data_IF_998137718074
#
_entry.id   IF_998137718074
#
_cell.length_a   1.000
_cell.length_b   1.000
_cell.length_c   1.000
_cell.angle_alpha   90.00
_cell.angle_beta   90.00
_cell.angle_gamma   90.00
#
_symmetry.space_group_name_H-M   'P 1'
#
loop_
_entity.id
_entity.type
_entity.pdbx_description
1 polymer ?
#
# COMPACT_ATOMS: atom_id res chain seq x y z
N UNK A 1 11.16 4.81 9.82
CA UNK A 1 10.62 4.14 9.12
C UNK A 1 11.20 3.76 7.89
N UNK A 2 12.08 4.57 7.79
CA UNK A 2 13.10 3.91 6.20
C UNK A 2 14.21 3.19 7.02
N UNK A 3 15.09 3.30 8.61
CA UNK A 3 15.80 2.54 8.60
C UNK A 3 16.16 1.43 8.67
N UNK A 4 16.78 0.71 8.16
CA UNK A 4 16.73 -1.01 7.48
C UNK A 4 17.39 -2.08 8.90
N UNK A 5 18.31 -1.26 9.69
CA UNK A 5 18.65 -1.78 11.10
C UNK A 5 17.15 -2.41 11.58
N UNK A 6 17.03 -1.06 12.13
CA UNK A 6 15.31 -1.15 12.65
C UNK A 6 14.44 -2.08 12.29
N UNK A 7 14.45 -1.65 10.67
CA UNK A 7 13.59 -2.88 10.09
C UNK A 7 13.68 -4.11 10.81
N UNK A 8 14.82 -4.55 10.49
CA UNK A 8 15.35 -6.30 10.90
C UNK A 8 15.10 -6.78 11.97
N UNK A 9 15.76 -5.50 12.90
CA UNK A 9 15.14 -6.06 14.25
C UNK A 9 13.71 -5.78 14.83
N UNK A 10 12.83 -5.58 14.02
CA UNK A 10 11.61 -5.93 14.31
C UNK A 10 10.94 -6.68 13.55
N UNK A 11 11.03 -7.03 12.64
CA UNK A 11 10.99 -8.47 11.85
C UNK A 11 10.88 -9.73 12.12
N UNK A 12 12.45 -9.75 12.81
CA UNK A 12 12.96 -11.01 13.98
C UNK A 12 12.20 -10.78 15.29
N UNK A 13 11.86 -9.76 16.10
CA UNK A 13 11.23 -9.60 17.08
C UNK A 13 9.79 -10.22 16.81
N UNK A 14 9.24 -9.71 15.80
CA UNK A 14 8.10 -9.90 15.38
C UNK A 14 7.47 -11.35 15.01
N UNK A 15 8.43 -12.37 14.33
CA UNK A 15 8.15 -13.53 14.23
C UNK A 15 8.69 -14.29 15.17
N UNK A 16 9.30 -13.81 15.77
CA UNK A 16 9.95 -14.93 17.28
C UNK A 16 8.65 -14.55 18.33
N UNK A 17 7.73 -13.99 17.91
CA UNK A 17 6.58 -14.05 18.83
C UNK A 17 5.33 -14.93 18.28
N UNK A 18 5.32 -15.37 17.00
CA UNK A 18 4.57 -16.07 16.32
C UNK A 18 2.86 -15.47 16.07
N UNK A 19 2.81 -14.31 15.68
CA UNK A 19 1.02 -13.66 15.64
C UNK A 19 0.66 -14.65 14.25
N UNK A 20 -0.79 -14.47 14.65
CA UNK A 20 -1.20 -14.96 13.19
C UNK A 20 -1.29 -14.42 12.07
N UNK A 21 -0.76 -12.73 12.05
CA UNK A 21 -0.62 -12.13 10.41
C UNK A 21 0.34 -10.99 11.21
N UNK A 22 0.79 -10.41 10.15
CA UNK A 22 2.22 -9.33 9.98
C UNK A 22 1.51 -8.10 9.75
N UNK A 23 1.58 -7.18 9.95
CA UNK A 23 1.71 -5.76 9.59
C UNK A 23 3.02 -5.09 9.35
N UNK A 24 2.79 -4.65 8.26
CA UNK A 24 3.86 -3.85 7.92
C UNK A 24 3.77 -2.20 7.76
N UNK A 25 4.11 -1.61 8.94
CA UNK A 25 3.69 -0.09 9.39
C UNK A 25 4.87 0.75 8.83
N UNK A 26 4.19 2.23 9.25
CA UNK A 26 5.17 3.51 9.20
C UNK A 26 5.84 3.36 7.69
N UNK A 27 5.37 3.29 7.00
CA UNK A 27 4.99 4.12 5.63
C UNK A 27 3.86 4.73 5.27
N UNK A 28 3.98 6.54 5.18
CA UNK A 28 2.85 6.91 5.46
C UNK A 28 2.68 7.63 3.96
N UNK A 29 3.35 7.06 3.02
CA UNK A 29 3.07 7.51 1.77
C UNK A 29 3.61 8.92 1.98
N UNK A 30 4.71 9.82 2.13
CA UNK A 30 5.14 10.98 2.22
C UNK A 30 6.67 11.09 1.82
N UNK A 31 6.89 9.21 1.57
CA UNK A 31 8.20 9.02 1.43
C UNK A 31 8.52 9.04 -0.27
N UNK A 32 9.90 8.94 -0.52
CA UNK A 32 10.52 8.97 -1.77
C UNK A 32 9.74 7.16 -2.61
N UNK A 33 9.58 7.03 -3.78
CA UNK A 33 8.95 5.94 -4.19
C UNK A 33 9.76 4.67 -3.66
N UNK A 34 11.28 5.15 -4.18
CA UNK A 34 12.32 4.22 -3.94
C UNK A 34 12.49 3.70 -2.84
N UNK A 35 12.50 4.73 -1.68
CA UNK A 35 12.53 4.23 -0.21
C UNK A 35 11.46 2.93 0.55
N UNK A 36 10.18 3.79 -0.16
CA UNK A 36 9.02 2.93 0.25
C UNK A 36 9.10 1.74 -0.53
N UNK A 37 9.36 1.04 -1.64
CA UNK A 37 9.44 0.17 -2.36
C UNK A 37 10.93 -0.86 -1.53
N UNK A 38 11.97 0.37 -1.17
CA UNK A 38 12.94 -0.69 -0.36
C UNK A 38 12.46 -1.50 0.83
N UNK A 39 12.05 -0.17 1.73
CA UNK A 39 11.77 -0.80 3.23
C UNK A 39 10.52 -1.81 3.31
N UNK A 40 9.47 -2.38 2.32
CA UNK A 40 8.79 -3.25 1.93
C UNK A 40 9.27 -4.31 1.30
N UNK A 41 10.27 -3.85 0.53
CA UNK A 41 11.19 -5.42 0.28
C UNK A 41 12.02 -6.05 1.52
N UNK A 42 12.70 -5.15 2.28
CA UNK A 42 13.37 -5.60 3.43
C UNK A 42 12.23 -5.94 4.67
N UNK A 43 10.99 -5.78 4.59
CA UNK A 43 10.47 -6.00 5.59
C UNK A 43 9.65 -7.11 5.23
N UNK A 44 9.48 -7.76 4.15
CA UNK A 44 9.08 -9.18 3.56
C UNK A 44 10.07 -10.07 3.27
N UNK A 45 10.98 -10.21 3.52
CA UNK A 45 12.35 -10.61 2.58
C UNK A 45 12.28 -12.19 4.27
N UNK A 46 12.13 -11.93 5.24
CA UNK A 46 12.36 -12.97 6.00
C UNK A 46 11.10 -12.87 6.98
N UNK A 47 9.60 -12.54 6.19
CA UNK A 47 8.73 -12.60 6.75
C UNK A 47 8.15 -14.56 6.34
N UNK A 48 7.36 -15.59 7.48
CA UNK A 48 6.74 -15.99 6.85
C UNK A 48 5.68 -16.48 6.20
N UNK A 49 5.97 -17.40 4.79
CA UNK A 49 5.15 -17.50 3.74
C UNK A 49 3.71 -18.13 4.42
N UNK A 50 3.75 -19.20 5.15
CA UNK A 50 2.09 -19.04 6.14
C UNK A 50 1.50 -18.12 6.61
N UNK A 51 2.02 -17.11 6.82
CA UNK A 51 1.24 -15.87 7.37
C UNK A 51 1.08 -14.67 6.48
N UNK A 52 -0.25 -14.05 6.61
CA UNK A 52 -1.07 -13.44 5.38
C UNK A 52 -0.11 -11.67 6.19
N UNK A 53 0.50 -11.31 5.25
CA UNK A 53 0.92 -9.93 5.48
C UNK A 53 0.45 -8.79 4.91
N UNK A 54 0.24 -7.79 6.11
CA UNK A 54 -0.73 -6.29 5.43
C UNK A 54 0.22 -5.50 5.42
N UNK A 55 -0.12 -4.48 4.97
CA UNK A 55 0.75 -3.27 4.39
C UNK A 55 -0.51 -1.98 4.63
N UNK A 56 0.02 -1.39 5.94
CA UNK A 56 -1.01 -0.45 6.11
C UNK A 56 -0.75 1.17 5.62
N UNK A 57 -1.82 1.51 5.37
CA UNK A 57 -2.33 3.26 4.69
C UNK A 57 -1.70 3.24 3.24
N UNK A 58 -1.47 2.09 2.52
CA UNK A 58 -1.34 2.18 1.08
C UNK A 58 -2.44 1.84 0.38
N UNK A 59 -3.16 2.76 -0.88
CA UNK A 59 -4.32 3.04 -1.44
C UNK A 59 -3.87 3.77 -3.08
N UNK A 60 -2.88 3.15 -3.58
CA UNK A 60 -2.35 3.58 -4.98
C UNK A 60 -2.23 2.37 -5.89
N UNK A 61 -3.52 2.51 -7.13
CA UNK A 61 -2.99 1.16 -6.95
C UNK A 61 -1.95 0.23 -7.91
N UNK A 62 -1.00 1.26 -8.29
CA UNK A 62 0.29 0.93 -9.13
C UNK A 62 1.28 0.55 -7.50
N UNK A 63 1.04 1.20 -6.36
CA UNK A 63 1.90 1.07 -5.24
C UNK A 63 1.26 -0.30 -4.64
N UNK A 64 -0.04 -0.60 -4.86
CA UNK A 64 -0.31 -1.93 -4.11
C UNK A 64 0.31 -3.04 -5.01
N UNK A 65 -0.09 -3.35 -6.38
CA UNK A 65 0.64 -3.77 -7.54
C UNK A 65 2.32 -4.70 -6.96
N UNK A 66 2.71 -3.08 -7.29
CA UNK A 66 4.51 -3.91 -6.47
C UNK A 66 4.27 -4.09 -5.12
N UNK A 67 3.33 -3.71 -4.04
CA UNK A 67 3.23 -4.68 -2.70
C UNK A 67 3.13 -5.74 -3.00
N UNK A 68 2.45 -6.15 -3.87
CA UNK A 68 1.88 -7.50 -3.88
C UNK A 68 2.78 -8.24 -4.50
N UNK A 69 3.71 -8.00 -5.79
CA UNK A 69 4.93 -8.64 -6.25
C UNK A 69 6.03 -9.34 -5.31
N UNK A 70 5.91 -7.78 -3.56
CA UNK A 70 6.94 -8.25 -3.02
C UNK A 70 6.14 -8.97 -2.28
N UNK A 71 5.29 -9.68 -2.01
CA UNK A 71 4.59 -10.93 -1.53
C UNK A 71 3.50 -10.26 -0.31
N UNK A 72 3.46 -8.80 -0.42
CA UNK A 72 1.91 -8.22 0.72
C UNK A 72 0.49 -8.54 0.11
N UNK A 73 0.03 -9.35 0.98
CA UNK A 73 -1.45 -9.99 0.69
C UNK A 73 -2.56 -9.21 0.95
N UNK A 74 -2.56 -7.98 2.29
CA UNK A 74 -3.63 -7.23 2.51
C UNK A 74 -3.53 -5.65 2.59
N UNK A 75 -4.37 -4.45 2.34
CA UNK A 75 -3.66 -3.12 2.13
C UNK A 75 -5.09 -2.62 2.73
N UNK A 76 -5.23 -1.61 3.14
CA UNK A 76 -5.96 -0.82 3.86
C UNK A 76 -5.70 1.20 3.12
N UNK A 77 -6.75 1.40 2.92
CA UNK A 77 -6.57 2.90 2.22
C UNK A 77 -7.61 3.76 2.14
N UNK A 78 -7.76 4.99 2.87
CA UNK A 78 -8.81 5.98 2.89
C UNK A 78 -8.50 6.87 1.34
N UNK A 79 -8.35 6.45 0.77
CA UNK A 79 -7.73 7.30 -0.61
C UNK A 79 -9.07 6.96 -1.94
N UNK A 80 -9.68 5.68 -2.05
CA UNK A 80 -10.69 5.68 -2.61
C UNK A 80 -11.86 6.47 -2.02
N UNK A 81 -12.18 5.99 -0.91
CA UNK A 81 -12.94 7.15 -0.01
C UNK A 81 -13.22 8.62 -0.30
N UNK A 82 -12.05 8.97 -0.02
CA UNK A 82 -11.64 10.21 0.14
C UNK A 82 -11.90 10.97 -1.25
N UNK A 83 -11.24 10.71 -2.16
CA UNK A 83 -11.28 10.57 -3.56
C UNK A 83 -12.31 10.73 -3.87
N UNK A 84 -13.36 9.77 -4.21
CA UNK A 84 -14.47 10.08 -4.35
C UNK A 84 -15.49 11.12 -3.67
N UNK A 85 -15.24 11.47 -2.46
CA UNK A 85 -16.15 12.69 -1.88
C UNK A 85 -15.70 14.10 -2.94
N UNK A 86 -14.39 14.21 -3.83
CA UNK A 86 -13.55 15.24 -4.26
C UNK A 86 -14.62 15.16 -5.83
N UNK A 87 -15.28 14.22 -5.99
CA UNK A 87 -15.68 14.20 -7.45
C UNK A 87 -14.58 13.30 -8.75
N UNK A 88 -13.86 12.81 -7.80
CA UNK A 88 -12.61 11.72 -8.49
C UNK A 88 -13.34 10.40 -8.74
N UNK A 89 -13.29 9.52 -9.63
CA UNK A 89 -13.36 8.20 -10.09
C UNK A 89 -11.88 7.43 -10.38
N UNK A 90 -12.01 6.24 -9.73
CA UNK A 90 -10.73 5.21 -10.05
C UNK A 90 -10.99 4.60 -11.20
N UNK A 91 -10.03 4.75 -12.27
CA UNK A 91 -10.52 3.79 -13.18
C UNK A 91 -9.26 3.05 -13.52
N UNK A 92 -9.58 2.13 -14.82
CA UNK A 92 -8.38 1.06 -14.90
C UNK A 92 -6.98 1.53 -15.09
N UNK A 93 -6.32 0.37 -14.92
CA UNK A 93 -4.54 0.82 -15.15
C UNK A 93 -3.93 2.19 -14.14
N UNK A 94 -4.69 2.62 -13.03
CA UNK A 94 -4.69 3.44 -11.94
C UNK A 94 -4.56 5.16 -12.16
N UNK A 95 -5.66 5.14 -13.08
CA UNK A 95 -5.98 6.73 -13.89
C UNK A 95 -7.37 6.97 -13.39
N UNK A 96 -7.43 8.17 -13.10
CA UNK A 96 -8.25 9.15 -12.22
C UNK A 96 -9.43 9.71 -13.33
N UNK A 97 -10.61 10.01 -12.88
CA UNK A 97 -11.06 10.70 -13.81
C UNK A 97 -11.55 11.63 -12.56
N UNK A 98 -11.67 12.89 -13.11
CA UNK A 98 -12.33 14.41 -12.62
C UNK A 98 -14.19 14.62 -12.79
N UNK A 99 -14.89 13.94 -12.26
CA UNK A 99 -16.25 14.10 -12.89
C UNK A 99 -16.76 14.95 -12.43
N UNK A 100 -15.89 16.14 -11.65
CA UNK A 100 -17.15 17.29 -11.77
C UNK A 100 -16.31 18.09 -12.91
N UNK A 101 -15.71 17.64 -13.89
CA UNK A 101 -15.24 18.50 -15.12
C UNK A 101 -16.61 18.33 -16.00
N UNK A 102 -16.87 19.78 -16.82
CA UNK A 102 -17.89 19.37 -18.15
C UNK A 102 -17.87 18.79 -19.09
N UNK A 103 -17.14 18.55 -19.20
CA UNK A 103 -16.94 17.53 -20.44
C UNK A 103 -17.78 16.48 -20.25
N UNK A 104 -18.05 15.92 -19.27
CA UNK A 104 -18.48 14.99 -18.67
C UNK A 104 -20.24 15.02 -18.07
N UNK A 105 -20.51 16.17 -18.78
CA UNK A 105 -22.61 16.43 -17.71
C UNK A 105 -23.42 15.56 -19.15
N UNK A 106 -22.67 15.23 -20.15
CA UNK A 106 -24.04 14.98 -21.40
C UNK A 106 -23.31 13.31 -21.72
N UNK A 107 -22.42 12.90 -20.73
CA UNK A 107 -21.81 11.63 -21.22
C UNK A 107 -22.54 10.40 -20.77
N UNK A 108 -22.83 9.56 -21.43
CA UNK A 108 -24.37 8.02 -21.14
C UNK A 108 -23.22 6.73 -21.40
N UNK A 109 -21.85 7.19 -21.70
CA UNK A 109 -21.12 5.92 -21.91
C UNK A 109 -19.79 5.95 -21.85
#
# INVERSE_FOLDING_TARGET
GLDESFRRISVRELVARDPPGIAIGGLSGGEAKEDFIKMVAISTENLPDSKPRYLMGVGYAVDMLLCVALGCDQFDCVYPTRTARFGTALVGLGKQLNLANQRYLTDQS
#
